data_IF_015407459919
#
_entry.id   IF_015407459919
#
_cell.length_a   1.000
_cell.length_b   1.000
_cell.length_c   1.000
_cell.angle_alpha   90.00
_cell.angle_beta   90.00
_cell.angle_gamma   90.00
#
_symmetry.space_group_name_H-M   'P 1'
#
loop_
_entity.id
_entity.type
_entity.pdbx_description
1 polymer ?
#
# COMPACT_ATOMS: atom_id res chain seq x y z
N UNK A 1 -13.04 -20.90 14.54
CA UNK A 1 -11.36 -20.44 15.01
C UNK A 1 -10.76 -19.04 13.85
N UNK A 2 -9.61 -18.71 14.44
CA UNK A 2 -9.52 -17.66 13.11
C UNK A 2 -8.20 -17.97 12.88
N UNK A 3 -7.67 -18.46 11.78
CA UNK A 3 -6.37 -18.59 11.04
C UNK A 3 -5.66 -17.52 10.38
N UNK A 4 -4.87 -16.74 10.64
CA UNK A 4 -4.08 -15.23 10.72
C UNK A 4 -2.52 -15.53 9.31
N UNK A 5 -2.38 -14.99 8.53
CA UNK A 5 -1.79 -15.67 7.26
C UNK A 5 -1.17 -13.80 7.12
N UNK A 6 0.29 -13.67 7.50
CA UNK A 6 0.68 -12.66 7.38
C UNK A 6 1.49 -12.53 5.93
N UNK A 7 1.41 -11.26 5.20
CA UNK A 7 1.64 -11.08 3.39
C UNK A 7 3.24 -10.22 4.20
N UNK A 8 4.45 -11.06 4.61
CA UNK A 8 5.68 -10.75 4.76
C UNK A 8 6.19 -10.09 3.40
N UNK A 9 7.12 -11.36 2.52
CA UNK A 9 7.40 -11.23 1.58
C UNK A 9 6.91 -11.88 0.00
N UNK A 10 7.40 -11.41 -0.89
CA UNK A 10 8.21 -9.96 -1.40
C UNK A 10 6.72 -9.26 -2.17
N UNK A 11 7.37 -7.62 -1.76
CA UNK A 11 6.20 -6.72 -1.72
C UNK A 11 6.96 -5.57 -3.35
N UNK A 12 6.48 -5.42 -3.98
CA UNK A 12 7.12 -4.02 -4.88
C UNK A 12 6.23 -3.11 -4.25
N UNK A 13 6.87 -1.65 -4.10
CA UNK A 13 6.75 -0.81 -4.11
C UNK A 13 6.84 0.25 -5.49
N UNK A 14 5.98 0.91 -5.83
CA UNK A 14 6.40 1.80 -6.98
C UNK A 14 5.84 3.21 -6.74
N UNK A 15 7.03 4.07 -6.72
CA UNK A 15 6.92 4.99 -6.59
C UNK A 15 6.61 6.27 -7.79
N UNK A 16 5.36 6.72 -7.78
CA UNK A 16 4.53 7.86 -8.74
C UNK A 16 5.14 9.31 -8.61
N UNK A 17 6.42 10.01 -8.91
CA UNK A 17 6.93 10.94 -8.17
C UNK A 17 5.83 11.84 -9.78
N UNK A 18 5.27 13.18 -9.25
CA UNK A 18 4.64 14.01 -10.05
C UNK A 18 5.79 15.16 -9.63
N UNK A 19 6.50 15.18 -11.24
CA UNK A 19 7.30 16.50 -11.16
C UNK A 19 6.36 17.22 -11.75
N UNK A 20 6.71 18.37 -10.85
CA UNK A 20 5.91 19.92 -11.30
C UNK A 20 6.46 20.34 -12.60
N UNK A 21 5.12 20.42 -13.20
CA UNK A 21 5.40 21.38 -14.19
C UNK A 21 5.89 22.77 -14.52
N UNK A 22 7.66 22.57 -14.51
CA UNK A 22 8.16 23.56 -14.96
C UNK A 22 8.34 24.11 -16.25
N UNK A 23 7.47 25.38 -16.26
CA UNK A 23 6.90 26.13 -17.69
C UNK A 23 8.28 25.96 -18.45
N UNK A 24 8.74 24.98 -19.49
CA UNK A 24 9.45 25.82 -20.85
C UNK A 24 9.26 24.29 -21.26
N UNK A 25 8.58 24.41 -22.57
CA UNK A 25 8.61 23.25 -23.63
C UNK A 25 9.44 22.61 -23.90
N UNK A 26 9.76 21.23 -23.71
CA UNK A 26 10.40 19.88 -24.53
C UNK A 26 10.47 18.78 -23.99
N UNK A 27 9.65 17.52 -24.81
CA UNK A 27 9.83 16.69 -24.66
C UNK A 27 8.65 15.77 -23.43
N UNK A 28 7.88 15.14 -23.61
CA UNK A 28 6.98 14.42 -22.40
C UNK A 28 8.10 12.74 -22.77
N UNK A 29 8.76 13.11 -21.34
CA UNK A 29 9.45 11.44 -21.49
C UNK A 29 8.26 10.55 -20.36
N UNK A 30 8.64 9.34 -20.44
CA UNK A 30 7.75 8.72 -19.75
C UNK A 30 7.98 9.24 -18.25
N UNK A 31 6.59 8.91 -17.86
CA UNK A 31 6.58 8.78 -16.18
C UNK A 31 7.64 7.76 -15.71
N UNK A 32 8.53 8.24 -14.84
CA UNK A 32 9.70 7.58 -14.29
C UNK A 32 8.97 7.02 -13.03
N UNK A 33 8.32 5.85 -13.29
CA UNK A 33 7.98 4.81 -12.09
C UNK A 33 9.14 4.14 -11.42
N UNK A 34 9.44 4.44 -10.49
CA UNK A 34 10.84 3.65 -9.80
C UNK A 34 9.89 2.60 -9.12
N UNK A 35 10.80 1.70 -9.45
CA UNK A 35 10.25 -0.22 -8.76
C UNK A 35 11.24 -0.49 -7.69
N UNK A 36 10.86 -0.70 -6.64
CA UNK A 36 11.50 -1.26 -5.22
C UNK A 36 10.89 -2.54 -4.79
N UNK A 37 11.86 -3.42 -4.19
CA UNK A 37 11.16 -4.72 -3.92
C UNK A 37 11.56 -3.77 -2.38
N UNK A 38 10.45 -4.35 -1.46
CA UNK A 38 10.17 -3.87 -0.08
C UNK A 38 9.90 -5.09 0.40
N UNK A 39 10.20 -5.05 2.12
CA UNK A 39 9.49 -5.65 3.29
C UNK A 39 7.93 -5.02 3.87
N UNK A 40 7.23 -5.44 4.38
CA UNK A 40 5.67 -4.88 4.80
C UNK A 40 5.59 -5.32 6.47
N UNK A 41 6.05 -4.70 7.28
CA UNK A 41 5.37 -3.12 7.39
C UNK A 41 6.94 -2.77 6.73
N UNK A 42 6.66 -1.98 5.72
CA UNK A 42 7.78 -0.50 5.29
C UNK A 42 8.01 0.16 6.54
N UNK A 43 9.28 -0.27 7.59
CA UNK A 43 9.78 0.71 8.47
C UNK A 43 11.24 0.86 8.08
N UNK A 44 11.72 1.07 6.68
CA UNK A 44 12.42 1.31 6.23
C UNK A 44 12.65 2.99 6.26
N UNK A 45 12.70 3.75 7.70
CA UNK A 45 12.73 4.55 7.73
C UNK A 45 13.42 5.00 9.51
N UNK A 46 14.84 4.26 9.74
CA UNK A 46 15.29 5.07 10.62
C UNK A 46 16.39 6.11 10.26
N UNK A 47 16.52 7.00 10.28
CA UNK A 47 17.17 8.43 10.00
C UNK A 47 16.78 9.04 8.67
N UNK A 48 15.39 9.97 9.08
CA UNK A 48 15.60 11.43 8.88
C UNK A 48 15.03 12.38 10.32
N UNK A 49 16.59 12.56 10.42
CA UNK A 49 17.76 13.15 11.47
C UNK A 49 16.44 14.45 12.17
N UNK A 50 16.38 14.85 12.96
CA UNK A 50 15.75 16.12 13.85
C UNK A 50 15.42 17.15 12.67
N UNK A 51 14.34 17.25 12.60
CA UNK A 51 14.03 18.88 12.56
C UNK A 51 14.61 19.86 13.46
N UNK A 52 16.02 19.89 13.85
CA UNK A 52 16.39 20.70 14.61
C UNK A 52 17.52 21.99 13.81
N UNK A 53 17.03 23.07 13.25
CA UNK A 53 17.59 24.25 13.00
C UNK A 53 18.61 24.58 11.68
N UNK A 54 17.62 25.51 11.13
CA UNK A 54 17.97 26.31 10.55
C UNK A 54 18.60 26.61 9.23
N UNK A 55 17.63 27.41 8.46
CA UNK A 55 17.91 28.40 6.95
C UNK A 55 18.95 27.65 6.34
N UNK A 56 18.47 27.25 4.91
CA UNK A 56 18.97 27.80 3.74
C UNK A 56 17.97 27.95 2.67
N UNK A 57 17.43 29.08 2.19
CA UNK A 57 16.97 29.35 1.06
C UNK A 57 17.92 28.39 -0.14
N UNK A 58 17.60 27.36 -0.21
CA UNK A 58 17.89 26.76 -1.79
C UNK A 58 16.85 25.71 -2.09
N UNK A 59 16.32 26.20 -3.58
CA UNK A 59 15.29 25.58 -4.00
C UNK A 59 15.63 24.16 -4.70
N UNK A 60 16.08 23.52 -3.64
CA UNK A 60 16.00 22.16 -3.99
C UNK A 60 14.32 21.53 -4.16
N UNK A 61 14.22 21.43 -5.38
CA UNK A 61 12.72 20.45 -6.11
C UNK A 61 13.19 19.38 -5.34
N UNK A 62 12.56 18.72 -4.29
CA UNK A 62 12.67 17.78 -3.33
C UNK A 62 11.29 17.10 -4.08
N UNK A 63 11.66 16.13 -4.78
CA UNK A 63 10.89 14.97 -5.90
C UNK A 63 10.03 14.68 -4.21
N UNK A 64 8.95 15.47 -4.02
CA UNK A 64 7.97 14.71 -2.93
C UNK A 64 7.56 13.64 -3.91
N UNK A 65 7.79 12.51 -3.26
CA UNK A 65 7.15 11.34 -4.32
C UNK A 65 4.97 11.64 -3.21
N UNK A 66 4.41 11.78 -4.41
CA UNK A 66 2.88 11.97 -4.45
C UNK A 66 2.24 11.14 -4.09
N UNK A 67 2.26 9.38 -4.79
CA UNK A 67 2.22 8.47 -4.37
C UNK A 67 2.91 7.31 -4.76
N UNK A 68 2.25 6.49 -3.90
CA UNK A 68 3.21 4.93 -4.10
C UNK A 68 2.28 3.68 -4.44
N UNK A 69 2.20 3.31 -4.76
CA UNK A 69 1.61 1.67 -5.11
C UNK A 69 2.35 0.21 -4.56
N UNK A 70 1.92 -0.25 -3.40
CA UNK A 70 2.41 -1.27 -2.97
C UNK A 70 1.70 -2.53 -3.91
N UNK A 71 2.52 -3.50 -4.40
CA UNK A 71 1.68 -4.55 -5.17
C UNK A 71 2.34 -5.94 -5.02
N UNK A 72 1.30 -6.88 -4.83
CA UNK A 72 1.99 -8.02 -4.10
C UNK A 72 1.13 -9.25 -4.75
N UNK A 73 1.54 -10.53 -5.32
CA UNK A 73 0.95 -11.71 -5.77
C UNK A 73 0.79 -12.87 -4.45
N UNK A 74 0.06 -13.79 -4.59
CA UNK A 74 -0.26 -14.38 -3.27
C UNK A 74 -1.14 -15.32 -3.88
N UNK A 75 -1.07 -16.64 -3.11
CA UNK A 75 -2.16 -17.65 -3.87
C UNK A 75 -3.33 -17.52 -2.17
N UNK A 76 -3.89 -18.31 -3.23
CA UNK A 76 -5.02 -18.47 -2.32
C UNK A 76 -5.23 -19.44 -1.32
N UNK A 77 -5.28 -19.17 0.29
CA UNK A 77 -4.77 -20.32 1.32
C UNK A 77 -5.40 -21.30 0.62
N UNK A 78 -4.84 -21.97 1.04
CA UNK A 78 -5.00 -24.18 0.92
C UNK A 78 -5.96 -24.52 2.30
N UNK A 79 -7.04 -25.29 2.22
CA UNK A 79 -7.89 -25.95 3.11
C UNK A 79 -8.98 -24.98 3.71
N UNK A 80 -9.27 -24.15 3.19
CA UNK A 80 -10.60 -23.36 3.46
C UNK A 80 -11.70 -24.16 2.98
N UNK A 81 -12.38 -24.35 4.01
CA UNK A 81 -13.59 -25.19 4.17
C UNK A 81 -15.00 -24.47 3.86
N UNK A 82 -15.90 -25.43 3.00
CA UNK A 82 -16.81 -24.83 2.57
C UNK A 82 -17.65 -24.04 3.29
N UNK A 83 -17.79 -22.95 3.75
CA UNK A 83 -18.06 -21.95 4.56
C UNK A 83 -17.43 -20.97 4.55
N UNK A 84 -15.80 -21.09 5.21
CA UNK A 84 -15.09 -20.22 5.97
C UNK A 84 -14.79 -18.86 4.77
N UNK A 85 -14.74 -17.72 5.67
CA UNK A 85 -14.78 -16.58 4.94
C UNK A 85 -13.38 -15.92 4.99
N UNK A 86 -12.83 -15.33 3.56
CA UNK A 86 -11.22 -14.55 3.89
C UNK A 86 -11.09 -13.25 4.10
N UNK A 87 -10.94 -12.78 5.31
CA UNK A 87 -10.92 -11.39 4.98
C UNK A 87 -9.27 -11.00 5.49
N UNK A 88 -9.44 -9.61 4.35
CA UNK A 88 -7.86 -8.67 4.04
C UNK A 88 -7.72 -8.01 5.89
N UNK A 89 -6.96 -8.22 6.13
CA UNK A 89 -6.54 -6.76 6.85
C UNK A 89 -5.81 -6.28 6.76
N UNK A 90 -5.41 -4.64 6.43
CA UNK A 90 -4.50 -3.84 6.39
C UNK A 90 -4.16 -3.07 7.35
N UNK A 91 -3.33 -3.23 7.99
CA UNK A 91 -2.64 -2.18 9.27
C UNK A 91 -2.28 -0.54 8.43
N UNK A 92 -1.62 -0.11 9.71
CA UNK A 92 -1.88 1.56 9.39
C UNK A 92 -0.63 1.91 8.15
N UNK A 93 -1.34 3.24 7.98
CA UNK A 93 0.12 3.87 6.86
C UNK A 93 0.14 4.82 6.97
N UNK A 94 0.86 5.39 6.57
CA UNK A 94 1.33 7.31 6.24
C UNK A 94 0.90 7.86 4.75
N UNK A 95 0.15 8.90 5.25
CA UNK A 95 -0.30 9.51 3.94
C UNK A 95 -1.70 9.21 4.22
N UNK A 96 -2.57 9.09 2.61
CA UNK A 96 -4.16 8.79 2.75
C UNK A 96 -3.99 7.63 2.02
N UNK A 97 -4.58 6.21 2.35
CA UNK A 97 -5.50 5.78 1.64
C UNK A 97 -5.84 5.93 0.39
N UNK A 98 -5.64 5.77 -1.12
CA UNK A 98 -6.85 6.07 -1.73
C UNK A 98 -7.57 5.42 -2.59
N UNK A 99 -6.82 3.73 -2.63
CA UNK A 99 -7.00 2.42 -3.04
C UNK A 99 -6.57 1.18 -2.59
N UNK A 100 -7.25 -0.16 -2.43
CA UNK A 100 -7.10 -1.42 -2.29
C UNK A 100 -7.86 -2.26 -3.20
N UNK A 101 -7.01 -3.02 -3.76
CA UNK A 101 -7.46 -3.66 -5.00
C UNK A 101 -6.93 -5.53 -4.44
N UNK A 102 -8.19 -6.20 -5.06
CA UNK A 102 -7.76 -7.84 -5.57
C UNK A 102 -7.92 -8.07 -6.50
N UNK A 103 -7.10 -8.81 -7.56
CA UNK A 103 -7.12 -8.58 -8.66
C UNK A 103 -8.17 -7.86 -9.70
N UNK A 104 -7.32 -6.53 -9.23
CA UNK A 104 -7.83 -5.42 -9.94
C UNK A 104 -8.87 -4.85 -9.61
N UNK A 105 -10.11 -5.33 -8.43
CA UNK A 105 -11.18 -4.78 -8.02
C UNK A 105 -11.04 -4.42 -6.95
N UNK A 106 -11.49 -2.96 -6.85
CA UNK A 106 -11.22 -1.98 -5.65
C UNK A 106 -12.36 -2.69 -4.58
N UNK A 107 -11.53 -2.61 -3.24
CA UNK A 107 -12.01 -3.23 -1.94
C UNK A 107 -12.78 -1.95 -1.42
N UNK A 108 -12.96 -0.27 -1.62
CA UNK A 108 -13.42 0.48 -0.97
C UNK A 108 -15.11 0.29 -0.87
N UNK A 109 -16.09 -0.14 -1.98
CA UNK A 109 -17.09 -0.09 -2.03
C UNK A 109 -17.99 -1.20 -0.70
N UNK A 110 -17.11 -1.60 0.14
CA UNK A 110 -17.51 -2.85 1.00
C UNK A 110 -16.82 -2.01 2.63
N UNK A 111 -15.44 -1.35 2.74
CA UNK A 111 -14.95 -1.14 3.45
C UNK A 111 -15.94 -0.20 4.83
N UNK A 112 -15.71 -0.51 6.76
CA UNK A 112 -16.63 0.56 7.43
C UNK A 112 -15.00 1.13 7.74
N UNK A 113 -15.31 2.21 7.26
CA UNK A 113 -13.44 3.37 7.41
C UNK A 113 -13.11 4.10 8.97
N UNK A 114 -14.06 3.29 10.16
CA UNK A 114 -13.84 4.01 11.26
C UNK A 114 -12.52 3.16 12.40
N UNK A 115 -11.47 2.05 11.61
CA UNK A 115 -10.96 1.58 12.48
C UNK A 115 -9.34 2.18 12.34
N UNK A 116 -8.50 2.02 13.24
CA UNK A 116 -6.69 1.90 13.52
C UNK A 116 -6.14 1.01 12.49
N UNK A 117 -7.06 -0.12 12.22
CA UNK A 117 -6.86 -1.04 10.95
C UNK A 117 -8.02 -1.52 10.20
N UNK A 118 -7.86 -1.52 8.81
CA UNK A 118 -9.40 -1.93 7.62
C UNK A 118 -9.17 -3.19 7.71
N UNK A 119 -10.51 -3.59 6.95
CA UNK A 119 -10.70 -4.97 7.15
C UNK A 119 -11.47 -5.39 5.83
N UNK A 120 -11.53 -6.22 5.35
CA UNK A 120 -12.41 -6.24 3.96
C UNK A 120 -12.55 -7.98 3.52
N UNK A 121 -13.75 -8.05 3.36
CA UNK A 121 -14.30 -9.22 2.65
C UNK A 121 -14.12 -9.57 1.52
N UNK A 122 -12.65 -10.72 0.94
CA UNK A 122 -12.13 -11.06 0.04
C UNK A 122 -12.52 -12.47 -0.44
N UNK A 123 -13.36 -12.61 0.43
CA UNK A 123 -14.12 -14.60 -0.13
C UNK A 123 -13.89 -14.77 -1.84
N UNK A 124 -14.96 -14.12 -2.16
CA UNK A 124 -15.44 -13.91 -3.29
C UNK A 124 -14.64 -13.90 -4.24
N UNK A 125 -13.78 -12.58 -4.06
CA UNK A 125 -12.68 -12.35 -4.83
C UNK A 125 -11.33 -12.27 -5.29
N UNK A 126 -10.97 -14.19 -4.53
CA UNK A 126 -10.24 -14.50 -4.37
C UNK A 126 -10.45 -15.87 -5.60
N UNK A 127 -9.03 -15.46 -6.28
CA UNK A 127 -8.51 -16.90 -7.74
C UNK A 127 -7.43 -17.89 -6.93
N UNK A 128 -7.31 -18.53 -7.68
CA UNK A 128 -6.02 -19.07 -7.60
C UNK A 128 -4.74 -18.76 -6.87
N UNK A 129 -4.23 -17.42 -7.94
CA UNK A 129 -3.47 -16.76 -8.01
C UNK A 129 -4.02 -15.63 -7.78
N UNK A 130 -3.71 -14.62 -6.70
CA UNK A 130 -4.22 -13.31 -6.32
C UNK A 130 -2.97 -12.16 -6.52
N UNK A 131 -3.54 -11.10 -7.41
CA UNK A 131 -2.80 -9.71 -6.70
C UNK A 131 -3.28 -9.03 -6.14
N UNK A 132 -2.47 -8.10 -5.09
CA UNK A 132 -3.13 -7.53 -4.09
C UNK A 132 -2.17 -6.02 -4.16
N UNK A 133 -3.01 -4.92 -4.50
CA UNK A 133 -2.50 -3.39 -4.78
C UNK A 133 -2.95 -2.65 -3.81
N UNK A 134 -1.79 -1.46 -3.07
CA UNK A 134 -2.31 -0.92 -2.09
C UNK A 134 -1.65 0.47 -2.59
N UNK A 135 -2.63 1.70 -2.58
CA UNK A 135 -2.50 3.06 -3.37
C UNK A 135 -2.53 3.88 -2.02
N UNK A 136 -1.19 4.68 -2.23
CA UNK A 136 -1.65 6.00 -0.93
C UNK A 136 -0.84 6.95 -1.20
N UNK A 137 -1.50 7.87 -1.05
CA UNK A 137 -1.36 9.37 -1.26
C UNK A 137 -0.86 9.81 0.01
N UNK A 138 0.78 10.67 -0.93
CA UNK A 138 1.35 11.51 0.16
C UNK A 138 0.59 12.96 1.57
N UNK A 139 0.16 13.63 0.56
CA UNK A 139 -0.86 14.41 1.67
C UNK A 139 0.51 15.71 2.03
N UNK A 140 0.75 16.26 1.42
CA UNK A 140 2.26 16.18 2.59
C UNK A 140 3.30 15.40 3.53
N UNK A 141 2.86 14.35 3.53
CA UNK A 141 3.40 12.90 4.33
C UNK A 141 4.40 12.28 3.31
N UNK A 142 5.37 11.36 3.56
CA UNK A 142 6.15 10.34 2.51
C UNK A 142 4.96 9.14 2.92
N UNK A 143 4.11 8.54 1.74
CA UNK A 143 3.86 7.85 1.71
C UNK A 143 4.19 6.16 2.01
N UNK A 144 3.78 5.66 2.71
CA UNK A 144 4.10 4.51 3.47
C UNK A 144 2.85 3.61 3.73
N UNK A 145 3.29 2.16 3.43
CA UNK A 145 2.74 0.74 4.44
C UNK A 145 3.14 0.68 5.72
N UNK A 146 2.90 1.32 6.68
CA UNK A 146 3.63 0.75 8.03
C UNK A 146 3.28 -0.20 9.03
N UNK A 147 1.47 -0.35 8.63
CA UNK A 147 1.44 -1.86 9.26
C UNK A 147 1.69 -3.14 8.31
N UNK A 148 1.10 -4.10 9.26
CA UNK A 148 1.36 -5.49 8.46
C UNK A 148 -0.08 -5.70 7.85
N UNK A 149 0.36 -6.32 6.55
CA UNK A 149 -0.75 -6.63 6.12
C UNK A 149 -1.23 -8.27 6.03
N UNK A 150 -2.23 -8.66 6.86
CA UNK A 150 -2.71 -9.74 7.08
C UNK A 150 -3.79 -10.42 6.36
N UNK A 151 -3.72 -11.88 5.98
CA UNK A 151 -5.09 -12.79 5.94
C UNK A 151 -5.93 -13.38 6.99
N UNK A 152 -6.84 -13.21 7.53
CA UNK A 152 -7.91 -13.79 8.36
C UNK A 152 -8.35 -14.77 7.62
N UNK A 153 -8.92 -16.10 7.76
CA UNK A 153 -9.22 -17.11 7.54
C UNK A 153 -10.63 -17.24 8.91
N UNK A 154 -11.52 -16.85 8.52
CA UNK A 154 -12.98 -16.95 10.09
C UNK A 154 -13.90 -18.23 9.47
N UNK A 155 -14.07 -18.80 10.63
CA UNK A 155 -15.46 -20.02 9.94
C UNK A 155 -16.76 -18.53 10.96
N UNK A 156 -17.53 -17.98 9.93
CA UNK A 156 -19.29 -17.82 9.98
C UNK A 156 -19.65 -18.41 11.41
N UNK A 157 -20.34 -17.87 12.49
CA UNK A 157 -21.03 -18.65 13.26
C UNK A 157 -22.31 -18.72 12.58
#
# INVERSE_FOLDING_TARGET
>A
MAHRIRLRKPWTRLDHSSAAPVTSASSMGPNEENTSQVDVPDLSGDDAGSLDGSSSSGEIAETIVQRVSYVRRFNRPSGIESGERVELELGEVTGRLEDVRVNSQSLFDDADHHVKSMRFDVTDRLSNHNELEIQIHGDGLLPRLTGAVNLWIVTPE
#
